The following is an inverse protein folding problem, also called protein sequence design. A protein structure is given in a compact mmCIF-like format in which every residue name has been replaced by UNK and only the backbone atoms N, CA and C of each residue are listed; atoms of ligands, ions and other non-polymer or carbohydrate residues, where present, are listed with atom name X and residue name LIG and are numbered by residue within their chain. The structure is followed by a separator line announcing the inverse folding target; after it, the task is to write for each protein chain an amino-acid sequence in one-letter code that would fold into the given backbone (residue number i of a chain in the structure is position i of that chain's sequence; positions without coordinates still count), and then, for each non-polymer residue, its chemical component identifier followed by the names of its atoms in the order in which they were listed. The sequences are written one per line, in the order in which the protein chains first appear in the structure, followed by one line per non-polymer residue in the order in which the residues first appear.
data_IF_311745231846
#
_entry.id   IF_311745231846
#
_cell.length_a   1.000
_cell.length_b   1.000
_cell.length_c   1.000
_cell.angle_alpha   90.00
_cell.angle_beta   90.00
_cell.angle_gamma   90.00
#
_symmetry.space_group_name_H-M   'P 1'
#
loop_
_entity.id
_entity.type
_entity.pdbx_description
1 polymer ?
#
# COMPACT_ATOMS: atom_id res chain seq x y z
N UNK A 1 -6.26 -40.34 35.54
CA UNK A 1 -5.29 -40.13 34.30
C UNK A 1 -4.14 -40.35 34.16
N UNK A 2 -3.90 -41.20 33.11
CA UNK A 2 -2.86 -41.23 32.56
C UNK A 2 -1.43 -40.43 32.72
N UNK A 3 -0.31 -39.99 33.42
CA UNK A 3 0.49 -38.86 33.11
C UNK A 3 0.76 -38.79 31.58
N UNK A 4 1.33 -40.08 30.91
CA UNK A 4 1.35 -40.01 29.29
C UNK A 4 0.61 -39.08 28.00
N UNK A 5 -0.73 -39.14 28.55
CA UNK A 5 -1.74 -38.93 28.02
C UNK A 5 -1.80 -37.29 28.26
N UNK A 6 -1.62 -36.86 29.30
CA UNK A 6 -1.66 -35.42 29.86
C UNK A 6 -0.28 -34.53 28.79
N UNK A 7 0.57 -35.14 29.23
CA UNK A 7 1.75 -34.93 28.26
C UNK A 7 1.86 -34.62 26.66
N UNK A 8 1.02 -35.68 26.24
CA UNK A 8 0.71 -35.63 24.76
C UNK A 8 -0.35 -34.54 24.60
N UNK A 9 -1.21 -34.36 25.24
CA UNK A 9 -2.52 -33.09 24.86
C UNK A 9 -1.71 -32.17 25.28
N UNK A 10 -0.49 -31.52 26.18
CA UNK A 10 0.20 -30.45 26.39
C UNK A 10 0.95 -29.93 25.05
N UNK A 11 1.46 -31.27 24.59
CA UNK A 11 2.27 -31.00 23.98
C UNK A 11 1.43 -30.60 22.19
N UNK A 12 0.48 -31.67 21.94
CA UNK A 12 -0.34 -30.65 20.92
C UNK A 12 -0.98 -29.75 21.24
N UNK A 13 -1.77 -29.06 22.17
CA UNK A 13 -1.75 -27.49 22.10
C UNK A 13 -0.45 -26.79 22.46
N UNK A 14 0.84 -26.80 22.68
CA UNK A 14 1.67 -26.29 21.90
C UNK A 14 2.18 -25.59 20.90
N UNK A 15 1.83 -26.77 19.96
CA UNK A 15 1.99 -27.29 18.54
C UNK A 15 0.84 -26.31 17.97
N UNK A 16 0.10 -26.27 17.97
CA UNK A 16 -1.42 -25.52 17.82
C UNK A 16 -1.12 -23.69 17.95
N UNK A 17 -0.29 -23.77 18.92
CA UNK A 17 0.44 -22.03 18.98
C UNK A 17 1.07 -21.76 18.16
N UNK A 18 1.44 -22.52 17.62
CA UNK A 18 2.96 -22.17 16.95
C UNK A 18 2.84 -22.06 15.39
N UNK A 19 1.20 -22.57 14.76
CA UNK A 19 1.34 -21.65 13.69
C UNK A 19 0.36 -20.58 13.45
N UNK A 20 0.47 -19.58 14.41
CA UNK A 20 0.03 -17.61 14.00
C UNK A 20 1.72 -17.24 14.16
N UNK A 21 2.65 -17.56 13.54
CA UNK A 21 3.98 -16.83 13.67
C UNK A 21 3.50 -16.28 11.70
N UNK A 22 3.46 -15.38 11.33
CA UNK A 22 4.22 -14.31 10.74
C UNK A 22 3.74 -14.20 9.08
N UNK A 23 2.87 -13.41 8.81
CA UNK A 23 3.27 -12.81 8.14
C UNK A 23 3.86 -11.29 8.86
N UNK A 24 4.78 -10.98 8.29
CA UNK A 24 5.08 -9.84 9.05
C UNK A 24 4.06 -8.38 8.52
N UNK A 25 3.34 -7.92 9.54
CA UNK A 25 2.32 -7.41 9.58
C UNK A 25 2.78 -6.14 9.01
N UNK A 26 3.08 -5.54 7.62
CA UNK A 26 2.79 -4.21 7.07
C UNK A 26 1.92 -3.80 7.24
N UNK A 27 1.85 -2.30 8.17
CA UNK A 27 0.50 -1.44 8.22
C UNK A 27 1.27 -0.28 7.83
N UNK A 28 -0.12 -0.14 6.74
CA UNK A 28 -0.31 1.25 6.35
C UNK A 28 -1.27 2.33 6.38
N UNK A 29 -1.07 3.22 6.90
CA UNK A 29 -2.76 4.44 6.36
C UNK A 29 -2.42 5.51 5.49
N UNK A 30 -3.75 5.61 5.40
CA UNK A 30 -3.56 6.35 3.81
C UNK A 30 -4.70 7.62 4.84
N UNK A 31 -4.28 9.24 3.83
CA UNK A 31 -5.12 10.14 4.25
C UNK A 31 -5.14 11.16 2.74
N UNK A 32 -5.95 12.03 2.71
CA UNK A 32 -5.93 12.75 1.97
C UNK A 32 -4.95 13.85 1.70
N UNK A 33 -4.18 14.28 0.29
CA UNK A 33 -2.99 15.62 0.65
C UNK A 33 -3.25 16.54 1.10
N UNK A 34 -2.49 17.15 1.92
CA UNK A 34 -2.98 18.38 2.20
C UNK A 34 -3.15 19.77 1.02
N UNK A 35 -2.55 19.35 0.15
CA UNK A 35 -2.33 20.17 -1.41
C UNK A 35 -4.02 20.02 -1.44
N UNK A 36 -4.98 20.88 -1.77
CA UNK A 36 -6.09 21.14 -2.52
C UNK A 36 -5.87 20.41 -3.99
N UNK A 37 -6.84 19.47 -4.12
CA UNK A 37 -6.93 19.37 -6.02
C UNK A 37 -6.92 20.50 -6.50
N UNK A 38 -7.06 20.60 -7.78
CA UNK A 38 -6.92 21.89 -8.82
C UNK A 38 -7.96 21.05 -10.18
N UNK A 39 -7.82 22.21 -11.01
CA UNK A 39 -7.53 21.48 -12.50
C UNK A 39 -6.53 20.95 -13.67
N UNK A 40 -5.25 20.85 -12.68
CA UNK A 40 -4.25 20.52 -13.38
C UNK A 40 -4.18 19.07 -13.02
N UNK A 41 -3.07 18.47 -13.79
CA UNK A 41 -2.84 17.40 -13.95
C UNK A 41 -1.76 16.92 -13.32
N UNK A 42 -1.64 17.21 -12.03
CA UNK A 42 -0.22 17.30 -11.74
C UNK A 42 -0.18 16.92 -9.90
N UNK A 43 -1.59 16.88 -9.57
CA UNK A 43 -1.86 17.55 -8.18
C UNK A 43 -1.71 16.11 -6.71
N UNK A 44 -1.27 16.65 -6.16
CA UNK A 44 -0.81 15.26 -4.83
C UNK A 44 -2.22 14.84 -4.78
N UNK A 45 -2.70 13.35 -4.70
CA UNK A 45 -3.97 13.03 -4.54
C UNK A 45 -3.81 12.26 -2.87
N UNK A 46 -2.79 11.44 -2.36
CA UNK A 46 -2.48 10.70 -1.06
C UNK A 46 -1.57 10.29 -0.70
N UNK A 47 -1.21 10.79 0.55
CA UNK A 47 -0.58 10.78 1.72
C UNK A 47 -0.54 9.20 2.26
N UNK A 48 1.08 8.19 1.56
CA UNK A 48 0.09 6.75 2.68
C UNK A 48 1.63 6.93 3.78
N UNK A 49 1.35 6.62 4.98
CA UNK A 49 2.22 6.26 5.89
C UNK A 49 2.31 4.90 6.35
N UNK A 50 3.60 4.59 6.30
CA UNK A 50 3.72 3.21 6.51
C UNK A 50 4.37 3.35 7.93
N UNK A 51 2.90 2.39 8.72
CA UNK A 51 3.07 2.96 10.49
C UNK A 51 3.77 1.24 10.95
N UNK A 52 4.21 0.32 10.23
CA UNK A 52 5.02 -0.88 10.67
C UNK A 52 5.45 -1.41 9.51
N UNK A 53 7.31 -1.34 10.17
CA UNK A 53 8.11 -2.54 9.06
C UNK A 53 8.92 -1.82 8.06
N UNK A 54 9.08 -2.66 7.47
CA UNK A 54 9.87 -1.83 5.55
C UNK A 54 9.17 -2.57 4.44
N UNK A 55 9.86 -1.62 3.24
CA UNK A 55 9.50 -2.72 2.17
C UNK A 55 10.76 -1.92 1.34
N UNK A 56 11.20 -3.13 0.37
CA UNK A 56 12.52 -2.56 -0.66
C UNK A 56 11.28 -1.35 -1.55
N UNK A 57 12.21 -0.85 -2.21
CA UNK A 57 11.23 0.20 -3.45
C UNK A 57 11.18 -1.22 -4.90
N UNK A 58 12.38 -1.84 -4.63
CA UNK A 58 12.12 -2.36 -6.01
C UNK A 58 11.30 -3.61 -5.69
N UNK A 59 10.51 -4.01 -4.79
CA UNK A 59 9.42 -4.81 -4.37
C UNK A 59 7.94 -4.67 -4.41
N UNK A 60 7.53 -2.77 -4.29
CA UNK A 60 6.90 -2.07 -4.30
C UNK A 60 5.83 -2.20 -4.97
N UNK A 61 4.66 -2.68 -4.76
CA UNK A 61 3.58 -1.95 -6.29
C UNK A 61 3.05 -1.65 -5.60
N UNK A 62 2.32 -0.24 -6.00
CA UNK A 62 1.04 0.62 -5.89
C UNK A 62 0.02 0.37 -7.07
N UNK A 63 -1.02 -0.09 -6.87
CA UNK A 63 -2.26 -0.19 -7.85
C UNK A 63 -2.95 0.81 -7.59
N UNK A 64 -3.88 2.49 -8.36
CA UNK A 64 -4.86 2.23 -7.62
C UNK A 64 -5.69 2.08 -8.66
N UNK A 65 -7.51 1.73 -8.21
CA UNK A 65 -8.85 1.54 -8.83
C UNK A 65 -9.30 2.79 -8.26
N UNK A 66 -9.93 2.79 -9.40
CA UNK A 66 -10.97 4.31 -9.68
C UNK A 66 -12.21 3.41 -9.88
N UNK A 67 -12.84 3.46 -8.80
CA UNK A 67 -14.32 2.68 -8.57
C UNK A 67 -14.82 2.28 -9.95
N UNK A 68 -15.08 1.09 -10.44
CA UNK A 68 -15.22 0.35 -11.69
C UNK A 68 -14.18 0.47 -13.13
N UNK A 69 -13.20 0.77 -12.51
CA UNK A 69 -12.47 1.25 -14.34
C UNK A 69 -11.32 0.67 -13.91
N UNK A 70 -10.79 0.24 -15.13
CA UNK A 70 -9.31 -0.28 -14.95
C UNK A 70 -8.43 -0.09 -13.82
N UNK A 71 -7.74 -1.17 -13.22
CA UNK A 71 -6.61 -1.06 -12.32
C UNK A 71 -5.87 -0.23 -12.81
N UNK A 72 -4.90 0.51 -12.21
CA UNK A 72 -3.62 1.23 -12.64
C UNK A 72 -2.59 1.26 -11.80
N UNK A 73 -1.49 1.10 -12.40
CA UNK A 73 -0.30 0.86 -11.84
C UNK A 73 0.34 2.34 -11.28
N UNK A 74 0.67 2.98 -10.24
CA UNK A 74 1.89 3.67 -10.02
C UNK A 74 3.49 3.67 -10.55
N UNK A 75 3.98 4.51 -10.53
CA UNK A 75 5.22 4.07 -10.76
C UNK A 75 6.42 5.21 -9.86
N UNK A 76 7.43 4.79 -9.56
CA UNK A 76 8.35 6.12 -9.47
C UNK A 76 8.60 7.30 -10.13
N UNK A 77 8.38 8.23 -9.64
CA UNK A 77 8.86 9.55 -10.53
C UNK A 77 9.93 9.36 -11.02
N UNK A 78 11.28 8.95 -10.12
CA UNK A 78 12.19 8.71 -10.94
C UNK A 78 12.49 7.68 -12.43
N UNK A 79 11.22 6.72 -12.65
CA UNK A 79 11.13 6.05 -14.05
C UNK A 79 10.48 7.10 -15.03
N UNK A 80 11.00 6.95 -16.07
CA UNK A 80 10.38 7.52 -17.11
C UNK A 80 9.86 6.22 -17.74
N UNK A 81 8.61 6.51 -17.00
CA UNK A 81 7.63 5.32 -17.59
C UNK A 81 5.97 6.18 -17.32
N UNK A 82 5.40 6.37 -18.71
CA UNK A 82 3.92 6.86 -19.07
C UNK A 82 2.89 5.98 -18.03
N UNK A 83 2.38 6.84 -17.32
CA UNK A 83 1.43 6.53 -16.35
C UNK A 83 0.85 7.59 -15.42
N UNK A 84 -1.10 7.22 -15.13
CA UNK A 84 -1.56 8.57 -14.46
C UNK A 84 -1.08 8.81 -13.38
N UNK A 85 -0.47 8.05 -12.40
CA UNK A 85 -0.02 8.26 -11.27
C UNK A 85 1.84 7.57 -10.82
N UNK A 86 2.21 8.54 -10.24
CA UNK A 86 3.59 8.61 -9.61
C UNK A 86 3.92 8.58 -8.58
N UNK A 87 4.63 8.16 -7.55
CA UNK A 87 5.38 8.51 -6.35
C UNK A 87 6.78 8.87 -6.40
N UNK A 88 7.39 9.34 -5.34
CA UNK A 88 9.20 9.66 -5.15
C UNK A 88 8.99 8.52 -4.14
N UNK A 89 10.49 8.35 -4.34
CA UNK A 89 11.46 7.19 -3.38
C UNK A 89 12.70 8.68 -2.72
N UNK A 90 13.01 8.10 -1.26
CA UNK A 90 13.28 9.05 -0.64
C UNK A 90 15.16 9.16 -0.99
N UNK A 91 15.18 8.12 -1.66
CA UNK A 91 17.04 7.67 -2.15
C UNK A 91 17.13 6.57 -1.65
N UNK A 92 16.58 6.46 -0.64
CA UNK A 92 17.01 5.31 0.03
C UNK A 92 16.47 3.97 -0.24
N UNK A 93 17.24 2.80 -0.38
CA UNK A 93 16.62 1.54 -0.21
C UNK A 93 15.62 0.75 -0.51
N UNK A 94 14.63 1.51 0.76
CA UNK A 94 13.40 1.15 1.69
C UNK A 94 12.70 1.89 2.09
N UNK A 95 11.36 2.15 1.61
CA UNK A 95 10.56 2.43 2.56
C UNK A 95 10.40 2.15 3.69
N UNK A 96 10.11 2.79 5.01
CA UNK A 96 10.49 2.10 5.96
C UNK A 96 9.19 2.85 6.91
N UNK A 97 9.51 2.45 8.41
CA UNK A 97 8.41 3.14 9.72
C UNK A 97 8.45 4.38 9.56
N UNK A 98 7.52 4.97 10.05
CA UNK A 98 7.62 6.23 9.89
C UNK A 98 7.34 7.39 8.46
N UNK A 99 7.99 6.93 7.49
CA UNK A 99 7.87 7.28 6.25
C UNK A 99 6.21 7.73 5.57
N UNK A 100 6.36 8.66 5.01
CA UNK A 100 5.37 8.63 4.20
C UNK A 100 5.46 8.79 2.60
N UNK A 101 5.01 8.38 1.61
CA UNK A 101 5.03 8.27 0.24
C UNK A 101 3.50 9.35 0.16
N UNK A 102 3.90 10.26 -1.05
CA UNK A 102 2.78 10.87 -1.03
C UNK A 102 2.58 10.20 -2.72
N UNK A 103 1.15 10.02 -2.87
CA UNK A 103 1.02 9.86 -4.64
C UNK A 103 -0.28 10.72 -5.68
N UNK A 104 0.41 11.22 -6.88
CA UNK A 104 0.41 12.26 -7.33
C UNK A 104 0.03 11.69 -8.67
N UNK A 105 -1.02 12.85 -9.35
CA UNK A 105 -1.36 12.59 -10.69
C UNK A 105 -0.02 12.61 -11.75
N UNK A 106 -0.10 12.04 -12.96
CA UNK A 106 1.22 12.11 -13.80
C UNK A 106 -0.06 12.50 -15.10
N UNK A 107 0.19 13.79 -15.27
CA UNK A 107 -0.02 14.25 -17.41
C UNK A 107 -1.60 13.47 -17.00
N UNK A 108 -2.97 13.52 -15.97
CA UNK A 108 -4.04 13.24 -16.42
C UNK A 108 -4.45 13.63 -15.16
N UNK A 109 -5.58 14.06 -15.15
CA UNK A 109 -6.90 14.09 -14.09
C UNK A 109 -7.51 13.22 -13.62
N UNK A 110 -7.05 12.60 -12.69
CA UNK A 110 -7.80 11.57 -12.03
C UNK A 110 -8.83 12.11 -10.93
N UNK A 111 -8.53 13.29 -10.70
CA UNK A 111 -9.85 13.93 -9.60
C UNK A 111 -9.48 15.75 -9.49
N UNK A 112 -10.69 16.18 -10.03
CA UNK A 112 -10.75 17.12 -9.92
C UNK A 112 -11.56 18.29 -9.23
N UNK A 113 -11.64 19.70 -8.90
CA UNK A 113 -11.50 20.69 -7.98
C UNK A 113 -13.37 21.15 -8.24
N UNK A 114 -14.01 20.29 -9.07
CA UNK A 114 -15.23 20.39 -9.46
C UNK A 114 -16.52 19.01 -8.63
N UNK A 115 -15.77 18.03 -8.24
CA UNK A 115 -15.91 16.86 -7.97
C UNK A 115 -16.39 17.21 -6.70
N UNK A 116 -17.81 17.18 -6.88
CA UNK A 116 -18.51 17.58 -5.52
C UNK A 116 -19.02 16.03 -4.28
N UNK A 117 -17.93 16.01 -3.05
CA UNK A 117 -18.06 15.48 -2.25
C UNK A 117 -16.61 14.70 -2.58
N UNK A 118 -15.73 14.97 -3.13
CA UNK A 118 -14.48 14.37 -3.59
C UNK A 118 -14.52 13.40 -4.03
N UNK A 119 -12.89 12.73 -4.66
CA UNK A 119 -12.92 11.40 -5.33
C UNK A 119 -13.22 10.50 -4.22
N UNK A 120 -13.38 9.33 -4.64
CA UNK A 120 -13.49 7.92 -4.05
C UNK A 120 -12.44 7.43 -4.74
N UNK A 121 -11.04 6.92 -4.42
CA UNK A 121 -9.94 6.39 -4.71
C UNK A 121 -9.40 5.26 -3.67
N UNK A 122 -9.33 3.66 -4.43
CA UNK A 122 -8.69 2.61 -3.58
C UNK A 122 -7.06 2.66 -3.90
N UNK A 123 -6.35 2.23 -2.94
CA UNK A 123 -4.79 2.02 -3.09
C UNK A 123 -4.62 0.69 -2.95
N UNK A 124 -3.99 0.11 -3.38
CA UNK A 124 -3.64 -1.62 -3.16
C UNK A 124 -2.40 -1.70 -3.56
N UNK A 125 -1.83 -2.19 -1.92
CA UNK A 125 -0.09 -1.94 -2.02
C UNK A 125 -0.07 -3.50 -2.21
N UNK A 126 0.87 -3.88 -2.61
CA UNK A 126 1.43 -5.06 -3.07
C UNK A 126 2.99 -5.21 -3.04
N UNK A 127 3.90 -6.72 -2.73
CA UNK A 127 4.87 -6.77 -3.16
C UNK A 127 4.99 -7.54 -4.10
N UNK A 128 6.44 -7.01 -5.09
CA UNK A 128 6.63 -8.34 -6.30
C UNK A 128 7.93 -9.20 -6.11
N UNK A 129 7.75 -10.15 -5.99
CA UNK A 129 8.91 -11.09 -5.79
C UNK A 129 9.79 -10.87 -6.87
N UNK A 130 11.12 -11.37 -7.26
CA UNK A 130 12.42 -11.11 -8.28
C UNK A 130 11.82 -12.37 -9.02
N UNK A 131 10.69 -13.15 -9.13
CA UNK A 131 10.59 -14.39 -10.40
C UNK A 131 8.86 -13.48 -10.75
N UNK A 132 8.12 -12.45 -9.86
CA UNK A 132 7.13 -11.80 -10.50
C UNK A 132 6.20 -12.33 -9.66
N UNK A 133 6.19 -12.80 -8.63
CA UNK A 133 5.03 -13.48 -7.83
C UNK A 133 4.26 -12.21 -7.44
N UNK A 134 3.19 -11.57 -7.14
CA UNK A 134 2.50 -10.38 -6.44
C UNK A 134 2.13 -11.23 -4.84
N UNK A 135 2.29 -10.12 -3.84
CA UNK A 135 1.46 -11.06 -3.04
C UNK A 135 1.15 -9.49 -2.27
N UNK A 136 -0.98 -9.31 -2.28
CA UNK A 136 -1.60 -8.39 -1.19
C UNK A 136 -0.56 -8.06 -0.21
N UNK A 137 -0.84 -6.83 0.47
CA UNK A 137 -0.84 -6.43 1.53
C UNK A 137 -1.81 -5.77 2.19
N UNK A 138 -1.87 -4.65 1.48
CA UNK A 138 -3.06 -4.08 2.12
C UNK A 138 -4.13 -3.29 1.10
N UNK A 139 -5.38 -3.14 0.94
CA UNK A 139 -6.15 -2.55 0.32
C UNK A 139 -6.50 -0.85 1.38
N UNK A 140 -6.27 0.19 0.45
CA UNK A 140 -6.48 1.81 1.52
C UNK A 140 -6.90 2.59 0.43
N UNK A 141 -8.65 3.18 1.48
CA UNK A 141 -9.38 3.58 0.36
C UNK A 141 -9.58 5.30 1.54
N UNK A 142 -8.80 6.67 0.28
CA UNK A 142 -9.69 7.22 0.58
C UNK A 142 -10.35 8.65 -0.08
N UNK A 143 -10.77 9.62 0.46
CA UNK A 143 -11.70 10.67 -0.03
C UNK A 143 -10.88 11.51 -0.46
N UNK A 144 -10.54 12.28 -1.53
CA UNK A 144 -9.58 13.26 -2.79
C UNK A 144 -10.44 14.35 -2.61
N UNK A 145 -10.23 15.53 -1.95
CA UNK A 145 -10.46 16.76 -2.07
C UNK A 145 -9.70 17.93 -2.10
#
# INVERSE_FOLDING_TARGET
MNPRRLAAIVLAMTLLLAGCITDENKQFSISDSPAPVTDNNNDDLADILMEYGNISWSELKIVMDESDSDQKTCYPSSQDIVSDCTYAEDGDLYWTEGETLTIRENSKGLCNAGDNGGCKMTFIIKTVSSGGDEKLLQELKVTVE
#
